data_IF_716005263033
#
_entry.id   IF_716005263033
#
_cell.length_a   1.000
_cell.length_b   1.000
_cell.length_c   1.000
_cell.angle_alpha   90.00
_cell.angle_beta   90.00
_cell.angle_gamma   90.00
#
_symmetry.space_group_name_H-M   'P 1'
#
loop_
_entity.id
_entity.type
_entity.pdbx_description
1 polymer ?
#
# COMPACT_ATOMS: atom_id res chain seq x y z
N UNK A 1 16.47 13.79 7.47
CA UNK A 1 15.45 12.89 7.74
C UNK A 1 15.57 11.68 6.47
N UNK A 2 15.14 10.37 6.90
CA UNK A 2 15.28 9.52 6.12
C UNK A 2 14.27 8.68 5.19
N UNK A 3 14.42 8.14 4.10
CA UNK A 3 13.77 7.94 3.04
C UNK A 3 12.71 6.58 3.45
N UNK A 4 11.37 7.00 3.55
CA UNK A 4 10.71 5.74 4.26
C UNK A 4 10.39 4.39 3.36
N UNK A 5 10.78 4.61 2.82
CA UNK A 5 11.41 2.99 1.73
C UNK A 5 12.48 2.27 1.94
N UNK A 6 13.25 3.13 2.39
CA UNK A 6 14.76 2.52 2.14
C UNK A 6 15.53 2.69 3.15
N UNK A 7 15.37 3.60 4.27
CA UNK A 7 15.72 4.64 5.08
C UNK A 7 17.32 5.26 4.67
N UNK A 8 17.80 5.48 3.17
CA UNK A 8 18.78 6.31 2.97
C UNK A 8 18.47 7.70 2.78
N UNK A 9 19.81 8.32 3.33
CA UNK A 9 19.59 10.06 3.38
C UNK A 9 18.75 10.42 2.14
N UNK A 10 17.71 11.64 2.58
CA UNK A 10 16.84 12.09 1.31
C UNK A 10 16.91 12.72 0.52
N UNK A 11 17.11 13.20 -0.56
CA UNK A 11 17.63 14.51 -1.53
C UNK A 11 16.22 15.58 -1.90
N UNK A 12 16.77 16.46 -1.96
CA UNK A 12 15.87 17.91 -2.05
C UNK A 12 14.93 17.54 -3.36
N UNK A 13 15.10 17.50 -3.90
CA UNK A 13 14.28 16.93 -5.68
C UNK A 13 13.31 15.64 -5.25
N UNK A 14 13.51 14.88 -4.35
CA UNK A 14 12.43 13.87 -4.39
C UNK A 14 12.19 13.61 -2.91
N UNK A 15 12.49 14.39 -1.90
CA UNK A 15 11.84 14.34 -0.77
C UNK A 15 10.21 14.12 -0.53
N UNK A 16 9.69 13.21 0.26
CA UNK A 16 10.48 12.50 1.41
C UNK A 16 11.01 11.37 1.19
N UNK A 17 11.77 11.46 -0.21
CA UNK A 17 12.27 10.05 -0.42
C UNK A 17 14.10 10.06 -1.17
N UNK A 18 14.69 9.44 -1.02
CA UNK A 18 15.97 9.57 -1.98
C UNK A 18 16.41 8.99 -3.32
N UNK A 19 15.14 8.81 -3.93
CA UNK A 19 15.13 8.73 -5.63
C UNK A 19 13.49 8.37 -6.15
N UNK A 20 13.50 8.72 -7.42
CA UNK A 20 12.70 8.24 -8.56
C UNK A 20 11.83 7.18 -7.85
N UNK A 21 12.90 5.96 -7.69
CA UNK A 21 12.66 5.07 -7.73
C UNK A 21 11.77 4.82 -6.41
N UNK A 22 11.86 5.27 -5.94
CA UNK A 22 11.53 5.00 -4.03
C UNK A 22 10.19 5.90 -4.41
N UNK A 23 9.73 7.19 -4.28
CA UNK A 23 8.48 7.71 -5.32
C UNK A 23 7.62 6.38 -5.60
N UNK A 24 8.04 5.80 -6.84
CA UNK A 24 7.28 5.57 -7.42
C UNK A 24 6.90 3.86 -6.99
N UNK A 25 7.66 3.26 -5.89
CA UNK A 25 8.04 2.23 -4.85
C UNK A 25 6.23 2.49 -3.97
N UNK A 26 6.25 3.82 -3.47
CA UNK A 26 5.22 4.12 -2.56
C UNK A 26 4.00 4.32 -3.33
N UNK A 27 4.08 4.94 -4.15
CA UNK A 27 2.82 4.80 -5.47
C UNK A 27 2.44 3.57 -5.66
N UNK A 28 3.27 2.52 -5.95
CA UNK A 28 2.49 0.87 -6.23
C UNK A 28 2.29 0.81 -5.35
N UNK A 29 1.98 1.10 -3.71
CA UNK A 29 1.59 0.77 -2.62
C UNK A 29 0.30 0.86 -2.26
N UNK A 30 0.32 2.30 -2.84
CA UNK A 30 -1.08 3.05 -2.17
C UNK A 30 -2.06 2.29 -3.80
N UNK A 31 -1.62 1.92 -4.70
CA UNK A 31 -2.60 0.97 -5.88
C UNK A 31 -2.70 -0.18 -5.25
N UNK A 32 -1.77 -0.87 -4.60
CA UNK A 32 -1.88 -2.19 -4.67
C UNK A 32 -3.13 -2.77 -3.08
N UNK A 33 -3.11 -1.10 -2.79
CA UNK A 33 -4.12 -0.82 -1.28
C UNK A 33 -2.87 -1.46 0.00
N UNK A 34 -1.70 -1.85 -0.21
CA UNK A 34 -1.05 -2.43 1.51
C UNK A 34 -1.02 -1.16 2.27
N UNK A 35 -1.24 -0.18 2.07
CA UNK A 35 -1.44 1.19 3.01
C UNK A 35 -3.03 1.47 3.62
N UNK A 36 -3.80 0.17 3.45
CA UNK A 36 -5.08 -0.15 4.04
C UNK A 36 -5.13 -0.20 5.60
N UNK A 37 -6.35 0.57 5.91
CA UNK A 37 -6.62 0.17 7.75
C UNK A 37 -7.93 -0.67 7.36
N UNK A 38 -7.75 -1.84 8.15
CA UNK A 38 -8.95 -2.28 9.08
C UNK A 38 -10.09 -2.00 9.03
N UNK A 39 -11.00 -2.53 8.92
CA UNK A 39 -12.32 -1.79 9.63
C UNK A 39 -12.24 -2.65 11.05
N UNK A 40 -13.24 -1.81 11.93
CA UNK A 40 -13.22 -2.13 13.42
C UNK A 40 -15.05 -2.58 13.07
N UNK A 41 -15.96 -1.89 12.44
CA UNK A 41 -16.94 -2.19 12.02
C UNK A 41 -16.76 -3.61 11.58
N UNK A 42 -18.01 -4.49 12.91
CA UNK A 42 -18.31 -5.47 12.40
C UNK A 42 -19.27 -5.89 11.01
N UNK A 43 -20.25 -5.21 10.72
CA UNK A 43 -20.85 -5.48 9.66
C UNK A 43 -19.53 -5.04 7.91
N UNK A 44 -18.84 -3.96 8.11
CA UNK A 44 -17.75 -3.89 6.77
C UNK A 44 -16.89 -5.10 7.25
N UNK A 45 -16.92 -5.70 8.09
CA UNK A 45 -15.87 -6.65 8.00
C UNK A 45 -16.48 -8.53 7.80
N UNK A 46 -17.62 -8.49 7.59
CA UNK A 46 -18.71 -10.05 7.39
C UNK A 46 -18.81 -9.20 5.66
N UNK A 47 -19.03 -8.24 4.95
CA UNK A 47 -18.79 -7.87 3.72
C UNK A 47 -17.82 -7.88 3.14
N UNK A 48 -16.85 -7.54 3.96
CA UNK A 48 -15.02 -7.95 2.80
C UNK A 48 -14.81 -9.52 3.28
N UNK A 49 -15.57 -10.69 4.26
CA UNK A 49 -15.29 -11.54 3.98
C UNK A 49 -15.88 -12.44 2.68
N UNK A 50 -17.32 -11.89 2.59
CA UNK A 50 -18.08 -12.37 1.68
C UNK A 50 -18.08 -12.48 0.33
N UNK A 51 -17.29 -10.86 0.13
CA UNK A 51 -16.81 -10.84 -1.30
C UNK A 51 -15.35 -11.06 -1.39
N UNK A 52 -14.27 -11.35 -0.44
CA UNK A 52 -13.02 -12.53 -1.09
C UNK A 52 -13.67 -14.11 -1.10
N UNK A 53 -14.64 -14.42 -0.35
CA UNK A 53 -15.29 -15.88 -0.38
C UNK A 53 -16.06 -15.76 -2.31
N UNK A 54 -16.26 -14.77 -2.84
CA UNK A 54 -16.60 -14.85 -3.63
C UNK A 54 -16.11 -14.62 -5.00
N UNK A 55 -14.83 -14.22 -4.78
CA UNK A 55 -13.80 -13.75 -6.17
C UNK A 55 -13.54 -15.07 -6.81
N UNK A 56 -13.67 -15.07 -8.12
CA UNK A 56 -13.51 -16.59 -8.46
C UNK A 56 -11.88 -16.71 -8.66
N UNK A 57 -11.45 -18.04 -8.37
CA UNK A 57 -10.07 -18.48 -8.16
C UNK A 57 -9.22 -17.92 -9.51
N UNK A 58 -8.29 -17.22 -9.49
CA UNK A 58 -7.54 -16.45 -10.06
C UNK A 58 -6.46 -17.48 -10.81
N UNK A 59 -6.67 -17.60 -11.99
CA UNK A 59 -5.86 -19.06 -12.28
C UNK A 59 -4.76 -18.81 -12.99
N UNK A 60 -3.92 -18.64 -11.40
CA UNK A 60 -2.17 -18.58 -11.80
C UNK A 60 -1.20 -19.74 -11.67
#
# INVERSE_FOLDING_TARGET
MACPICKKATVSKYRPFCSKRCADVDLGKWFSGDYAVPSTDPEDIEEAIEAISQEPQKPH
#
